data_IF_251367973452
#
_entry.id   IF_251367973452
#
_cell.length_a   1.000
_cell.length_b   1.000
_cell.length_c   1.000
_cell.angle_alpha   90.00
_cell.angle_beta   90.00
_cell.angle_gamma   90.00
#
_symmetry.space_group_name_H-M   'P 1'
#
loop_
_entity.id
_entity.type
_entity.pdbx_description
1 polymer ?
#
# COMPACT_ATOMS: atom_id res chain seq x y z
N UNK A 1 -14.30 38.26 6.87
CA UNK A 1 -14.13 37.27 5.90
C UNK A 1 -14.33 37.80 4.73
N UNK A 2 -13.85 36.84 3.67
CA UNK A 2 -13.28 37.16 2.07
C UNK A 2 -14.65 36.13 1.30
N UNK A 3 -15.52 36.57 0.54
CA UNK A 3 -16.18 36.09 0.00
C UNK A 3 -15.04 34.93 -1.07
N UNK A 4 -14.01 35.37 -1.80
CA UNK A 4 -13.04 34.60 -2.36
C UNK A 4 -12.52 33.27 -1.46
N UNK A 5 -12.57 33.88 -0.19
CA UNK A 5 -11.47 32.32 0.64
C UNK A 5 -12.53 31.41 1.07
N UNK A 6 -14.04 31.82 1.15
CA UNK A 6 -15.58 31.17 1.55
C UNK A 6 -15.80 29.63 0.38
N UNK A 7 -15.59 30.11 -1.10
CA UNK A 7 -16.13 29.42 -1.90
C UNK A 7 -15.72 28.41 -2.04
N UNK A 8 -13.90 28.12 -2.24
CA UNK A 8 -13.27 26.84 -1.84
C UNK A 8 -14.19 26.09 -0.75
N UNK A 9 -13.65 26.54 0.01
CA UNK A 9 -13.98 25.87 1.65
C UNK A 9 -15.47 25.31 1.58
N UNK A 10 -16.08 25.92 1.06
CA UNK A 10 -17.74 25.30 1.05
C UNK A 10 -17.64 24.03 -0.09
N UNK A 11 -17.12 24.11 -1.18
CA UNK A 11 -17.27 23.43 -2.13
C UNK A 11 -16.13 22.51 -1.46
N UNK A 12 -14.77 22.13 -0.61
CA UNK A 12 -14.75 21.06 -0.30
C UNK A 12 -15.48 20.03 0.45
N UNK A 13 -16.24 21.24 1.40
CA UNK A 13 -17.08 20.73 2.41
C UNK A 13 -18.49 20.07 1.34
N UNK A 14 -18.96 20.28 0.36
CA UNK A 14 -19.58 19.88 -0.74
C UNK A 14 -19.45 18.65 -0.89
N UNK A 15 -18.18 18.67 -1.63
CA UNK A 15 -17.79 17.81 -2.23
C UNK A 15 -17.27 16.82 -1.40
N UNK A 16 -17.17 16.42 -0.16
CA UNK A 16 -16.62 15.49 0.75
C UNK A 16 -17.95 15.02 1.28
N UNK A 17 -19.01 15.59 1.35
CA UNK A 17 -20.20 15.24 1.96
C UNK A 17 -21.12 14.51 0.97
N UNK A 18 -20.49 14.45 -0.65
CA UNK A 18 -21.37 14.46 -1.38
C UNK A 18 -20.88 12.47 -2.15
N UNK A 19 -18.85 12.71 -1.80
CA UNK A 19 -17.85 11.17 -1.36
C UNK A 19 -18.95 10.32 -1.03
N UNK A 20 -18.97 11.04 0.74
CA UNK A 20 -19.05 9.95 1.91
C UNK A 20 -21.09 9.24 1.41
N UNK A 21 -21.60 10.22 0.98
CA UNK A 21 -23.04 9.55 0.55
C UNK A 21 -22.66 8.27 -0.15
N UNK A 22 -21.95 8.63 -1.82
CA UNK A 22 -21.52 7.84 -3.28
C UNK A 22 -21.02 6.62 -2.40
N UNK A 23 -20.00 6.69 -0.87
CA UNK A 23 -19.31 5.32 -0.51
C UNK A 23 -20.25 4.55 0.49
N UNK A 24 -21.00 5.03 1.28
CA UNK A 24 -22.47 4.72 1.90
C UNK A 24 -22.90 3.51 1.30
N UNK A 25 -23.10 4.00 -0.01
CA UNK A 25 -23.71 2.62 -0.94
C UNK A 25 -23.19 1.36 -1.28
N UNK A 26 -21.64 1.85 -0.94
CA UNK A 26 -20.97 0.77 -1.60
C UNK A 26 -20.00 -0.28 -0.45
N UNK A 27 -20.56 0.34 1.09
CA UNK A 27 -19.56 0.25 2.48
C UNK A 27 -21.00 -1.08 2.95
N UNK A 28 -22.23 -0.31 2.61
CA UNK A 28 -23.09 -1.56 3.20
C UNK A 28 -23.59 -2.40 2.56
N UNK A 29 -22.97 -3.19 1.25
CA UNK A 29 -22.67 -3.94 0.44
C UNK A 29 -21.79 -4.85 0.89
N UNK A 30 -20.84 -4.76 1.95
CA UNK A 30 -19.47 -5.27 2.72
C UNK A 30 -20.03 -6.31 3.56
N UNK A 31 -18.96 -6.90 3.60
CA UNK A 31 -18.87 -8.28 4.57
C UNK A 31 -18.32 -7.69 5.72
N UNK A 32 -19.05 -7.88 6.69
CA UNK A 32 -18.60 -7.42 8.37
C UNK A 32 -17.21 -7.59 8.43
N UNK A 33 -16.52 -8.65 8.10
CA UNK A 33 -15.05 -9.04 8.08
C UNK A 33 -14.19 -8.01 7.36
N UNK A 34 -14.90 -6.84 6.65
CA UNK A 34 -14.21 -6.16 5.33
C UNK A 34 -14.23 -4.96 6.00
N UNK A 35 -12.66 -4.33 5.75
CA UNK A 35 -12.67 -2.46 6.21
C UNK A 35 -12.54 -1.91 5.43
N UNK A 36 -12.58 -0.51 4.71
CA UNK A 36 -12.24 0.25 4.49
C UNK A 36 -11.83 1.44 5.28
N UNK A 37 -10.52 2.17 4.39
CA UNK A 37 -10.10 3.47 5.48
C UNK A 37 -9.91 4.01 4.53
N UNK A 38 -10.15 5.34 4.50
CA UNK A 38 -10.01 6.19 3.43
C UNK A 38 -9.68 7.83 4.10
N UNK A 39 -9.23 8.68 3.01
CA UNK A 39 -8.71 9.75 3.77
C UNK A 39 -8.83 11.09 2.79
N UNK A 40 -9.40 12.18 3.17
CA UNK A 40 -8.95 13.13 1.88
C UNK A 40 -8.10 14.41 2.59
N UNK A 41 -7.03 14.64 2.08
CA UNK A 41 -6.40 15.48 2.01
C UNK A 41 -5.74 14.91 3.98
N UNK A 42 -4.95 13.77 3.83
CA UNK A 42 -5.16 13.35 5.50
C UNK A 42 -6.03 13.87 6.74
N UNK A 43 -7.29 14.12 5.88
CA UNK A 43 -8.30 14.05 7.13
C UNK A 43 -9.16 12.46 6.60
N UNK A 44 -9.47 11.58 7.59
CA UNK A 44 -9.95 10.44 7.58
C UNK A 44 -11.57 11.06 7.35
N UNK A 45 -12.09 10.28 6.11
CA UNK A 45 -13.91 9.89 6.64
C UNK A 45 -14.73 9.42 7.57
N UNK A 46 -15.67 9.95 7.96
CA UNK A 46 -16.33 9.19 9.12
C UNK A 46 -16.66 7.12 8.78
N UNK A 47 -16.74 6.81 7.99
CA UNK A 47 -16.80 5.73 7.39
C UNK A 47 -15.60 4.71 7.23
N UNK A 48 -14.31 5.59 7.48
CA UNK A 48 -13.20 4.52 7.91
C UNK A 48 -13.27 3.79 9.27
N UNK A 49 -12.52 2.42 9.10
CA UNK A 49 -12.63 1.36 10.11
C UNK A 49 -11.02 1.15 10.21
N UNK A 50 -10.70 1.07 11.66
CA UNK A 50 -9.00 0.67 12.09
C UNK A 50 -8.95 -0.68 11.92
N UNK A 51 -9.88 -1.73 11.60
CA UNK A 51 -10.39 -3.01 11.86
C UNK A 51 -9.42 -3.89 11.02
N UNK A 52 -8.14 -4.59 11.94
CA UNK A 52 -7.41 -5.33 11.46
C UNK A 52 -8.00 -6.34 10.35
N UNK A 53 -7.41 -6.66 9.27
CA UNK A 53 -8.17 -7.74 7.96
C UNK A 53 -6.76 -8.12 7.79
N UNK A 54 -7.25 -9.84 6.69
CA UNK A 54 -6.00 -10.12 6.26
C UNK A 54 -5.55 -9.58 5.10
N UNK A 55 -4.38 -8.88 4.60
CA UNK A 55 -4.14 -8.15 3.70
C UNK A 55 -3.97 -9.42 2.16
N UNK A 56 -4.17 -10.55 2.59
CA UNK A 56 -3.92 -11.19 1.06
C UNK A 56 -2.47 -10.47 0.79
N UNK A 57 -2.53 -10.26 -0.97
CA UNK A 57 -1.41 -9.67 -1.41
C UNK A 57 -1.12 -8.35 -1.31
N UNK A 58 -1.82 -7.43 -0.66
CA UNK A 58 -1.10 -6.12 -0.51
C UNK A 58 -0.28 -5.71 1.00
N UNK A 59 -0.02 -6.73 1.42
CA UNK A 59 1.15 -7.00 2.43
C UNK A 59 2.52 -6.89 1.57
N UNK A 60 2.20 -6.82 0.28
CA UNK A 60 3.55 -6.94 -0.62
C UNK A 60 3.87 -5.65 -0.69
N UNK A 61 3.11 -4.50 -0.49
CA UNK A 61 3.38 -3.03 -0.56
C UNK A 61 4.27 -2.80 0.66
N UNK A 62 4.16 -3.30 1.74
CA UNK A 62 5.03 -3.22 2.75
C UNK A 62 6.63 -4.00 2.33
N UNK A 63 6.16 -5.00 1.87
CA UNK A 63 7.82 -5.97 1.48
C UNK A 63 8.74 -5.35 0.63
N UNK A 64 7.44 -4.28 -0.23
CA UNK A 64 8.78 -3.84 -1.10
C UNK A 64 8.97 -2.60 -1.05
N UNK A 65 8.54 -1.98 0.00
CA UNK A 65 8.91 -0.71 0.77
C UNK A 65 10.20 -1.14 1.60
N UNK A 66 10.35 -1.84 2.55
CA UNK A 66 11.03 -2.73 3.15
C UNK A 66 12.22 -3.37 2.13
N UNK A 67 12.23 -3.72 0.90
CA UNK A 67 12.76 -4.25 0.14
C UNK A 67 13.27 -3.21 -0.74
N UNK A 68 13.16 -1.87 -1.22
CA UNK A 68 14.04 -0.75 -1.35
C UNK A 68 14.35 -0.36 -0.55
N UNK A 69 14.26 -0.36 0.79
CA UNK A 69 15.09 0.51 1.91
C UNK A 69 16.30 -0.10 2.30
N UNK A 70 16.05 -1.30 2.01
CA UNK A 70 17.42 -2.49 2.64
C UNK A 70 17.86 -2.77 1.72
N UNK A 71 17.65 -3.59 0.51
CA UNK A 71 18.31 -3.86 -0.82
C UNK A 71 18.87 -2.87 -1.80
N UNK A 72 17.97 -1.57 -1.81
CA UNK A 72 18.04 -0.63 -2.92
C UNK A 72 17.38 -0.82 -4.28
N UNK A 73 16.66 -0.11 -4.77
CA UNK A 73 15.86 -0.37 -5.95
C UNK A 73 16.15 -0.76 -7.05
N UNK A 74 18.00 -0.71 -6.57
CA UNK A 74 18.48 -1.62 -8.42
C UNK A 74 19.64 -2.92 -7.58
N UNK A 75 18.97 -3.87 -6.59
CA UNK A 75 19.60 -4.88 -5.98
C UNK A 75 19.16 -5.49 -6.90
N UNK A 76 20.06 -6.59 -7.68
CA UNK A 76 20.16 -7.84 -8.28
C UNK A 76 20.18 -9.40 -7.15
N UNK A 77 19.70 -10.54 -7.28
CA UNK A 77 19.91 -11.33 -6.87
C UNK A 77 21.06 -12.04 -7.50
N UNK A 78 22.27 -12.65 -6.89
CA UNK A 78 23.01 -13.29 -7.77
C UNK A 78 23.27 -14.61 -7.50
N UNK A 79 23.86 -15.66 -8.77
CA UNK A 79 23.54 -16.71 -8.37
C UNK A 79 25.01 -17.47 -9.07
N UNK A 80 25.93 -18.44 -8.28
CA UNK A 80 27.12 -18.56 -8.62
C UNK A 80 27.16 -19.69 -8.86
N UNK A 81 28.29 -20.59 -9.24
CA UNK A 81 28.73 -21.70 -8.87
C UNK A 81 29.95 -21.90 -8.27
N UNK A 82 29.59 -22.94 -7.27
CA UNK A 82 31.06 -22.73 -6.04
C UNK A 82 31.61 -24.25 -6.26
N UNK A 83 32.89 -24.21 -6.27
CA UNK A 83 33.68 -25.30 -5.58
C UNK A 83 35.17 -24.96 -5.86
N UNK A 84 35.59 -26.18 -5.52
CA UNK A 84 37.64 -26.21 -5.37
C UNK A 84 37.81 -25.79 -6.69
N UNK A 85 38.75 -25.68 -6.82
CA UNK A 85 39.89 -25.40 -8.11
C UNK A 85 40.23 -27.26 -8.91
N UNK A 86 39.47 -27.03 -10.04
CA UNK A 86 39.88 -28.47 -10.33
C UNK A 86 41.43 -29.14 -10.68
N UNK A 87 41.50 -30.34 -10.18
CA UNK A 87 43.05 -31.14 -10.86
C UNK A 87 42.99 -31.57 -11.52
N UNK A 88 43.57 -31.25 -12.96
CA UNK A 88 43.91 -31.98 -14.09
C UNK A 88 42.91 -32.11 -14.70
N UNK A 89 41.81 -30.63 -14.33
CA UNK A 89 40.37 -30.87 -15.42
C UNK A 89 39.41 -31.73 -14.50
N UNK A 90 39.66 -32.69 -13.59
CA UNK A 90 38.36 -33.20 -12.74
C UNK A 90 38.04 -32.23 -11.46
N UNK A 91 37.01 -32.27 -11.27
CA UNK A 91 36.04 -31.77 -9.83
C UNK A 91 36.18 -32.60 -9.62
N UNK A 92 36.62 -33.13 -8.41
CA UNK A 92 36.89 -33.88 -7.38
C UNK A 92 35.86 -34.07 -6.63
N UNK A 93 34.32 -33.84 -6.73
CA UNK A 93 33.37 -33.60 -5.69
C UNK A 93 33.66 -32.05 -4.87
N UNK A 94 32.23 -31.91 -3.68
CA UNK A 94 32.57 -30.77 -2.84
C UNK A 94 33.57 -31.18 -1.84
#
# INVERSE_FOLDING_TARGET
MSFRRAAPELSGRSNRTELIASLQSVTSQMAPTSCLSLSVDGVPLPLSSDTAAIPASTVKILVASAAIDVLGADYTFTTRVVGSAPVDGVENGD
#
